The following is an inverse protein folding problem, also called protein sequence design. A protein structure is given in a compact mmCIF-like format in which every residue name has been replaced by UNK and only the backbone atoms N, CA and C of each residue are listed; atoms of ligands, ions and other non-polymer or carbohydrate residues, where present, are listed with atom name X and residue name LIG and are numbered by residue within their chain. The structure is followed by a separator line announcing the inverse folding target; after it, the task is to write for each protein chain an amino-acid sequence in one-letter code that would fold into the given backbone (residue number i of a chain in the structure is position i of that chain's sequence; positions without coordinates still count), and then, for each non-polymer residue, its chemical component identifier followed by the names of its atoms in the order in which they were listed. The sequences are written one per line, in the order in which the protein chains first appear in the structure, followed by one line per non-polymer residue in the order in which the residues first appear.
data_IF_499230755609
#
_entry.id   IF_499230755609
#
_cell.length_a   1.000
_cell.length_b   1.000
_cell.length_c   1.000
_cell.angle_alpha   90.00
_cell.angle_beta   90.00
_cell.angle_gamma   90.00
#
_symmetry.space_group_name_H-M   'P 1'
#
loop_
_entity.id
_entity.type
_entity.pdbx_description
1 polymer ?
#
# COMPACT_ATOMS: atom_id res chain seq x y z
N UNK A 1 5.50 18.10 4.41
CA UNK A 1 5.90 17.39 3.10
C UNK A 1 5.26 16.34 3.23
N UNK A 2 5.39 15.75 2.01
CA UNK A 2 4.67 13.83 1.90
C UNK A 2 5.83 13.18 2.89
N UNK A 3 5.13 12.91 3.83
CA UNK A 3 6.20 11.38 4.57
C UNK A 3 6.61 10.63 4.17
N UNK A 4 5.98 10.05 2.64
CA UNK A 4 6.15 8.89 2.16
C UNK A 4 7.52 9.20 0.90
N UNK A 5 7.47 10.06 0.14
CA UNK A 5 8.25 10.54 -1.08
C UNK A 5 8.76 11.83 -0.83
N UNK A 6 8.61 12.80 0.23
CA UNK A 6 9.48 14.30 0.40
C UNK A 6 8.87 14.89 -0.84
N UNK A 7 7.87 15.08 -1.23
CA UNK A 7 7.12 15.82 -2.07
C UNK A 7 6.49 17.39 -1.12
N UNK A 8 6.76 18.37 -1.54
CA UNK A 8 6.51 19.59 -1.36
C UNK A 8 4.85 19.48 -1.31
N UNK A 9 3.85 19.95 -0.56
CA UNK A 9 2.63 20.29 -0.88
C UNK A 9 2.51 21.64 -1.66
N UNK A 10 1.99 21.61 -2.56
CA UNK A 10 1.11 22.89 -3.22
C UNK A 10 -0.21 22.96 -3.13
N UNK A 11 -0.51 24.09 -4.03
CA UNK A 11 -1.89 24.01 -4.42
C UNK A 11 -2.97 22.77 -4.94
N UNK A 12 -1.72 22.29 -5.90
CA UNK A 12 -2.07 21.10 -6.78
C UNK A 12 -1.97 19.78 -6.34
N UNK A 13 -0.27 19.45 -5.91
CA UNK A 13 -0.16 18.94 -4.55
C UNK A 13 -0.90 18.43 -3.41
N UNK A 14 -2.30 18.00 -3.32
CA UNK A 14 -2.97 18.85 -1.89
C UNK A 14 -2.43 17.65 -0.75
N UNK A 15 -2.66 17.85 0.90
CA UNK A 15 -2.13 16.76 1.43
C UNK A 15 -3.14 16.00 1.52
N UNK A 16 -2.67 14.62 2.17
CA UNK A 16 -3.84 13.31 2.62
C UNK A 16 -4.12 12.76 3.38
N UNK A 17 -4.76 12.26 4.42
CA UNK A 17 -4.29 11.06 5.27
C UNK A 17 -4.44 10.15 4.99
N UNK A 18 -3.89 9.07 5.37
CA UNK A 18 -4.08 7.47 5.86
C UNK A 18 -4.70 7.09 6.90
N UNK A 19 -5.60 6.89 6.79
CA UNK A 19 -7.03 6.58 7.69
C UNK A 19 -6.59 5.17 8.88
N UNK A 20 -5.49 4.20 7.92
CA UNK A 20 -4.79 3.28 8.68
C UNK A 20 -3.86 3.59 9.64
N UNK A 21 -2.47 4.57 9.20
CA UNK A 21 -1.37 5.00 10.22
C UNK A 21 -1.66 6.77 10.56
N UNK A 22 -2.22 7.15 10.18
CA UNK A 22 -2.34 8.81 10.21
C UNK A 22 -1.53 9.80 9.15
N UNK A 23 -0.94 9.44 8.79
CA UNK A 23 0.48 9.66 8.00
C UNK A 23 0.36 10.73 7.27
N UNK A 24 0.93 11.67 6.73
CA UNK A 24 0.14 12.37 5.71
C UNK A 24 0.99 12.64 4.43
N UNK A 25 0.48 12.27 3.26
CA UNK A 25 0.77 12.15 2.39
C UNK A 25 0.63 12.45 1.18
N UNK A 26 0.35 12.72 -0.23
CA UNK A 26 0.71 13.32 -1.58
C UNK A 26 -0.42 12.07 -2.06
N UNK A 27 -1.25 12.28 -3.29
CA UNK A 27 -2.04 11.38 -3.82
C UNK A 27 -1.45 10.59 -4.46
N UNK A 28 -0.35 10.33 -4.95
CA UNK A 28 0.35 9.36 -5.54
C UNK A 28 0.63 8.50 -4.33
N UNK A 29 1.02 8.73 -3.46
CA UNK A 29 1.76 7.70 -2.25
C UNK A 29 0.29 7.04 -1.43
N UNK A 30 -0.86 7.70 -1.56
CA UNK A 30 -2.13 7.36 -0.65
C UNK A 30 -3.59 7.11 -2.30
N UNK A 31 -2.77 6.51 -2.86
CA UNK A 31 -3.86 6.49 -4.50
C UNK A 31 -5.52 4.66 -3.78
N UNK A 32 -4.35 3.93 -3.08
CA UNK A 32 -5.44 2.85 -2.99
C UNK A 32 -6.41 2.89 -1.74
N UNK A 33 -7.09 2.19 -1.36
CA UNK A 33 -8.82 2.27 -0.60
C UNK A 33 -8.67 0.63 0.07
N UNK A 34 -8.65 0.82 1.03
CA UNK A 34 -8.95 -0.60 1.83
C UNK A 34 -10.13 -0.74 3.02
N UNK A 35 -9.73 -1.83 3.63
CA UNK A 35 -11.15 -1.61 4.64
C UNK A 35 -10.25 -1.90 5.54
N UNK A 36 -10.49 -1.08 6.92
CA UNK A 36 -10.09 -1.11 8.23
C UNK A 36 -10.61 -1.89 9.23
N UNK A 37 -10.46 -2.95 10.16
CA UNK A 37 -10.91 -3.87 11.01
C UNK A 37 -11.86 -2.88 11.55
N UNK A 38 -11.51 -2.01 12.24
CA UNK A 38 -12.80 -1.26 13.34
C UNK A 38 -13.78 -0.27 12.21
N UNK A 39 -13.82 -0.91 10.89
CA UNK A 39 -14.93 0.47 10.28
C UNK A 39 -15.58 -1.74 9.62
N UNK A 40 -15.30 -2.22 10.10
CA UNK A 40 -16.39 -4.05 9.51
C UNK A 40 -17.34 -3.66 10.55
N UNK A 41 -17.24 -3.71 11.81
CA UNK A 41 -18.45 -3.99 13.27
C UNK A 41 -19.36 -3.01 12.79
N UNK A 42 -19.29 -1.77 12.41
CA UNK A 42 -20.65 -0.70 11.74
C UNK A 42 -20.84 -0.78 10.24
N UNK A 43 -22.10 -1.67 9.66
CA UNK A 43 -22.84 -1.47 8.94
C UNK A 43 -22.92 -0.15 7.88
N UNK A 44 -22.80 1.04 8.27
CA UNK A 44 -22.98 2.19 7.99
C UNK A 44 -20.86 2.90 7.38
N UNK A 45 -20.31 2.24 8.32
CA UNK A 45 -18.64 2.44 7.99
C UNK A 45 -18.01 1.26 7.37
N UNK A 46 -18.61 0.20 6.95
CA UNK A 46 -17.72 -1.03 5.94
C UNK A 46 -17.46 -0.31 4.52
N UNK A 47 -17.31 1.03 4.40
CA UNK A 47 -16.77 1.77 2.77
C UNK A 47 -15.60 1.87 3.12
N UNK A 48 -14.44 1.35 1.92
CA UNK A 48 -12.80 0.98 1.92
C UNK A 48 -12.72 2.82 1.99
N UNK A 49 -11.53 3.00 2.74
CA UNK A 49 -11.07 3.98 3.28
C UNK A 49 -9.60 4.40 2.38
N UNK A 50 -9.26 5.02 2.76
CA UNK A 50 -7.89 5.92 1.67
C UNK A 50 -6.86 5.13 2.61
N UNK A 51 -5.82 4.70 2.60
CA UNK A 51 -4.79 4.53 2.91
C UNK A 51 -3.55 4.98 1.60
N UNK A 52 -2.01 4.63 2.61
CA UNK A 52 -0.81 4.63 1.68
C UNK A 52 -0.85 3.74 1.21
N UNK A 53 0.25 3.53 0.39
CA UNK A 53 0.86 2.28 -0.45
C UNK A 53 1.21 1.47 0.25
N UNK A 54 2.30 1.64 1.71
CA UNK A 54 2.63 0.65 2.78
C UNK A 54 1.45 0.05 3.52
N UNK A 55 0.57 0.77 4.18
CA UNK A 55 -0.76 0.07 4.22
C UNK A 55 -1.72 -0.83 3.51
N UNK A 56 -1.62 -0.60 2.43
CA UNK A 56 -2.41 -1.04 1.43
C UNK A 56 -1.96 -2.69 1.07
N UNK A 57 -0.49 -2.45 1.58
CA UNK A 57 0.51 -4.19 0.82
C UNK A 57 0.01 -4.55 2.00
N UNK A 58 0.36 -3.79 3.41
CA UNK A 58 0.39 -4.52 4.61
C UNK A 58 -1.35 -5.06 4.95
N UNK A 59 -2.20 -5.02 4.80
CA UNK A 59 -3.73 -5.12 5.07
C UNK A 59 -3.78 -5.79 3.93
N UNK A 60 -3.45 -6.44 3.00
CA UNK A 60 -3.52 -7.28 1.83
C UNK A 60 -3.05 -8.21 2.60
N UNK A 61 -1.74 -8.46 2.73
CA UNK A 61 -0.97 -9.68 3.48
C UNK A 61 -2.38 -10.09 4.78
N UNK A 62 -1.85 -9.27 5.42
CA UNK A 62 -3.07 -9.74 6.71
C UNK A 62 -4.46 -10.28 5.94
N UNK A 63 -4.85 -10.09 5.50
CA UNK A 63 -6.20 -10.47 4.14
C UNK A 63 -5.59 -11.91 3.89
N UNK A 64 -4.87 -12.16 3.18
CA UNK A 64 -4.23 -13.02 2.31
C UNK A 64 -4.10 -14.34 3.69
N UNK A 65 -3.63 -14.32 4.88
CA UNK A 65 -2.90 -14.57 5.47
C UNK A 65 -4.18 -15.78 6.65
N UNK A 66 -5.38 -14.74 6.46
CA UNK A 66 -6.34 -14.69 7.69
C UNK A 66 -7.57 -15.62 6.50
N UNK A 67 -7.09 -15.42 5.35
CA UNK A 67 -7.93 -16.61 3.87
C UNK A 67 -7.48 -18.20 4.47
N UNK A 68 -5.72 -18.03 4.50
CA UNK A 68 -5.12 -19.08 4.28
C UNK A 68 -5.60 -19.94 5.69
N UNK A 69 -5.71 -19.01 6.96
CA UNK A 69 -5.79 -19.91 7.68
C UNK A 69 -7.31 -20.53 8.36
N UNK A 70 -8.17 -19.86 7.80
CA UNK A 70 -9.64 -20.81 7.36
C UNK A 70 -9.91 -21.78 6.67
N UNK A 71 -9.28 -21.72 5.67
CA UNK A 71 -9.02 -22.96 4.44
C UNK A 71 -8.80 -24.01 5.33
N UNK A 72 -7.30 -24.26 6.20
CA UNK A 72 -6.63 -24.78 6.70
C UNK A 72 -7.50 -25.47 7.97
N UNK A 73 -8.97 -24.77 8.55
CA UNK A 73 -9.45 -24.96 9.63
C UNK A 73 -10.62 -25.56 9.56
N UNK A 74 -10.78 -25.65 8.25
CA UNK A 74 -12.08 -26.56 7.59
C UNK A 74 -12.06 -27.28 6.48
N UNK A 75 -10.90 -27.52 6.65
CA UNK A 75 -10.10 -28.68 5.71
C UNK A 75 -10.36 -30.25 7.07
N UNK A 76 -10.80 -30.19 7.42
CA UNK A 76 -10.89 -31.46 8.68
C UNK A 76 -11.94 -31.96 8.86
N UNK A 77 -12.22 -32.57 8.28
CA UNK A 77 -13.24 -34.00 7.84
C UNK A 77 -13.23 -34.95 6.98
N UNK A 78 -13.26 -36.23 7.15
CA UNK A 78 -13.41 -37.20 6.33
C UNK A 78 -12.46 -37.49 5.06
N UNK A 79 -11.89 -38.74 4.12
CA UNK A 79 -11.39 -39.69 4.80
C UNK A 79 -10.57 -39.97 3.66
N UNK A 80 -9.81 -40.88 4.27
CA UNK A 80 -8.47 -42.16 3.31
C UNK A 80 -8.47 -42.72 2.09
N UNK A 81 -7.32 -42.19 1.54
CA UNK A 81 -6.95 -43.36 0.22
C UNK A 81 -5.70 -43.21 -0.18
N UNK A 82 -4.45 -43.98 0.43
CA UNK A 82 -2.80 -44.30 -0.15
C UNK A 82 -2.13 -43.20 -0.86
N UNK A 83 -1.06 -43.81 -0.72
CA UNK A 83 -0.03 -42.86 -1.78
C UNK A 83 0.16 -43.19 -3.05
N UNK A 84 0.20 -42.63 -4.15
CA UNK A 84 0.46 -43.41 -5.67
C UNK A 84 1.85 -42.13 -5.85
N UNK A 85 2.57 -42.35 -6.09
CA UNK A 85 3.97 -41.63 -6.79
C UNK A 85 3.18 -41.67 -8.29
N UNK A 86 3.64 -40.70 -9.13
CA UNK A 86 4.31 -40.22 -10.20
C UNK A 86 4.23 -39.11 -10.66
N UNK A 87 5.69 -38.44 -11.15
CA UNK A 87 5.45 -37.61 -12.34
C UNK A 87 4.32 -36.28 -12.62
N UNK A 88 5.88 -35.35 -13.23
CA UNK A 88 5.58 -33.56 -12.71
C UNK A 88 4.98 -33.61 -13.62
N UNK A 89 4.94 -32.19 -14.45
CA UNK A 89 5.05 -30.66 -15.55
C UNK A 89 4.71 -29.68 -15.04
N UNK A 90 5.79 -28.31 -14.97
CA UNK A 90 5.70 -27.30 -15.67
C UNK A 90 4.93 -26.56 -15.12
N UNK A 91 5.37 -25.49 -14.52
CA UNK A 91 4.83 -23.98 -14.58
C UNK A 91 4.72 -23.37 -15.89
N UNK A 92 3.48 -22.63 -15.71
CA UNK A 92 3.24 -21.50 -17.25
C UNK A 92 2.66 -20.52 -16.62
N UNK A 93 3.64 -19.16 -16.70
CA UNK A 93 3.42 -18.14 -16.56
C UNK A 93 2.21 -17.73 -17.81
N UNK A 94 1.26 -16.86 -17.32
CA UNK A 94 -0.22 -16.39 -18.05
C UNK A 94 0.38 -15.00 -18.54
N UNK A 95 1.34 -14.52 -19.07
CA UNK A 95 0.78 -13.47 -19.51
C UNK A 95 0.23 -13.47 -21.63
N UNK A 96 -0.93 -12.68 -22.01
CA UNK A 96 -1.72 -12.54 -23.07
C UNK A 96 -2.18 -11.28 -23.18
N UNK A 97 -1.69 -10.24 -23.95
CA UNK A 97 -2.36 -9.36 -24.68
C UNK A 97 -2.33 -9.61 -25.97
N UNK A 98 -3.05 -9.41 -26.58
CA UNK A 98 -3.60 -9.59 -27.85
C UNK A 98 -4.68 -8.43 -28.08
N UNK A 99 -4.93 -8.07 -29.55
CA UNK A 99 -5.81 -7.04 -30.49
C UNK A 99 -5.69 -8.37 -31.51
N UNK A 100 -7.10 -7.95 -31.85
CA UNK A 100 -7.39 -8.78 -32.97
C UNK A 100 -8.63 -7.57 -33.67
N UNK A 101 -8.89 -7.19 -34.62
CA UNK A 101 -9.09 -6.35 -35.97
C UNK A 101 -10.07 -7.33 -36.14
N UNK A 102 -11.40 -6.97 -36.69
CA UNK A 102 -12.16 -7.22 -38.13
C UNK A 102 -13.12 -6.08 -38.46
N UNK A 103 -13.50 -5.92 -39.62
CA UNK A 103 -13.79 -5.21 -40.24
C UNK A 103 -14.94 -5.69 -40.86
N UNK A 104 -16.46 -5.83 -41.07
CA UNK A 104 -17.29 -5.66 -42.21
C UNK A 104 -18.41 -5.61 -41.54
N UNK A 105 -19.62 -4.44 -42.24
CA UNK A 105 -20.80 -4.28 -41.81
C UNK A 105 -21.89 -5.24 -42.99
N UNK A 106 -23.15 -4.82 -43.41
CA UNK A 106 -24.27 -3.71 -42.36
C UNK A 106 -25.29 -4.20 -42.70
N UNK A 107 -26.52 -3.44 -41.81
CA UNK A 107 -27.33 -3.86 -42.33
C UNK A 107 -28.77 -3.31 -41.12
N UNK A 108 -29.88 -2.28 -41.47
CA UNK A 108 -30.41 -1.34 -40.69
C UNK A 108 -31.20 -1.18 -39.70
N UNK A 109 -31.20 -0.20 -39.02
CA UNK A 109 -32.76 0.54 -38.43
C UNK A 109 -32.92 1.19 -37.37
N UNK A 110 -33.65 2.57 -37.54
CA UNK A 110 -33.16 3.58 -36.60
C UNK A 110 -34.02 3.68 -35.62
N UNK A 111 -33.22 4.47 -34.39
CA UNK A 111 -34.11 5.31 -33.58
C UNK A 111 -33.53 5.89 -32.10
N UNK A 112 -33.04 7.17 -32.02
CA UNK A 112 -32.81 7.93 -30.56
C UNK A 112 -33.03 7.67 -29.35
N UNK A 113 -32.24 7.93 -29.11
CA UNK A 113 -32.51 8.62 -27.52
C UNK A 113 -31.03 9.49 -26.41
N UNK A 114 -31.08 10.53 -26.72
CA UNK A 114 -30.09 11.74 -26.42
C UNK A 114 -29.58 11.61 -25.08
N UNK A 115 -28.43 11.44 -24.75
CA UNK A 115 -27.70 11.39 -23.83
C UNK A 115 -27.66 12.67 -22.76
N UNK A 116 -28.98 12.89 -21.40
CA UNK A 116 -29.35 13.93 -20.84
C UNK A 116 -27.94 14.67 -20.01
N UNK A 117 -26.64 15.05 -20.29
CA UNK A 117 -26.00 15.81 -19.29
C UNK A 117 -26.21 16.28 -18.61
N UNK A 118 -26.00 15.97 -17.51
CA UNK A 118 -26.54 17.29 -15.85
C UNK A 118 -26.46 18.07 -16.16
N UNK A 119 -26.49 19.34 -16.16
CA UNK A 119 -26.10 20.65 -16.12
C UNK A 119 -26.46 21.12 -14.67
N UNK A 120 -25.66 21.89 -13.83
CA UNK A 120 -25.88 22.27 -12.51
C UNK A 120 -26.02 24.31 -12.96
N UNK A 121 -26.72 24.81 -12.62
CA UNK A 121 -26.98 26.25 -13.00
C UNK A 121 -26.52 26.89 -11.23
N UNK A 122 -26.11 27.71 -10.81
CA UNK A 122 -26.24 28.67 -9.61
C UNK A 122 -27.27 29.69 -9.73
N UNK A 123 -27.47 29.86 -8.46
CA UNK A 123 -28.80 30.80 -8.17
C UNK A 123 -28.93 31.87 -8.79
N UNK A 124 -27.72 32.30 -9.48
CA UNK A 124 -27.87 33.90 -10.61
C UNK A 124 -27.74 33.39 -11.72
N UNK A 125 -28.28 32.23 -12.43
CA UNK A 125 -28.69 31.29 -13.55
C UNK A 125 -27.24 31.42 -14.67
N UNK A 126 -25.97 31.71 -13.96
CA UNK A 126 -24.26 31.56 -15.07
C UNK A 126 -24.19 29.69 -14.69
N UNK A 127 -23.81 29.44 -16.05
CA UNK A 127 -23.01 28.23 -16.28
C UNK A 127 -21.64 28.12 -15.80
N UNK A 128 -21.22 28.01 -15.51
CA UNK A 128 -19.44 27.04 -15.90
C UNK A 128 -18.80 27.34 -16.97
N UNK A 129 -17.82 28.50 -17.52
CA UNK A 129 -17.60 29.29 -18.39
C UNK A 129 -18.25 29.98 -19.57
N UNK A 130 -19.64 30.09 -18.79
CA UNK A 130 -20.05 31.32 -20.08
C UNK A 130 -19.89 32.75 -20.02
N UNK A 131 -19.00 33.39 -20.89
CA UNK A 131 -18.20 34.63 -21.11
C UNK A 131 -19.93 35.40 -21.23
N UNK A 132 -20.58 36.50 -20.60
CA UNK A 132 -21.23 36.89 -20.83
C UNK A 132 -20.85 38.32 -21.61
N UNK A 133 -21.27 38.81 -22.99
CA UNK A 133 -21.05 39.60 -23.81
C UNK A 133 -21.56 40.84 -23.48
N UNK A 134 -20.01 41.98 -23.35
CA UNK A 134 -20.56 43.41 -23.76
C UNK A 134 -19.48 43.83 -24.47
N UNK A 135 -19.99 44.07 -24.92
CA UNK A 135 -18.86 44.96 -27.17
C UNK A 135 -17.98 46.02 -25.97
N UNK A 136 -16.85 46.02 -26.80
CA UNK A 136 -15.91 46.61 -27.74
C UNK A 136 -14.55 46.10 -28.35
N UNK A 137 -14.65 46.37 -29.36
CA UNK A 137 -13.74 45.64 -30.60
C UNK A 137 -11.54 45.69 -29.89
N UNK A 138 -10.93 45.01 -30.57
CA UNK A 138 -9.40 44.76 -29.81
C UNK A 138 -8.57 45.54 -30.73
N UNK A 139 -7.17 45.36 -30.16
CA UNK A 139 -6.23 44.32 -30.84
C UNK A 139 -4.90 43.57 -29.88
N UNK A 140 -4.78 42.47 -30.47
CA UNK A 140 -3.26 41.84 -30.76
C UNK A 140 -3.04 41.92 -29.68
N UNK A 141 -2.44 40.60 -30.10
CA UNK A 141 -1.28 39.53 -28.97
C UNK A 141 -1.10 39.75 -27.66
N UNK A 142 -1.35 38.88 -26.79
CA UNK A 142 -0.72 37.85 -25.64
C UNK A 142 0.10 36.80 -25.85
N UNK A 143 0.75 37.04 -26.30
CA UNK A 143 1.80 35.93 -26.48
C UNK A 143 1.72 34.45 -25.27
N UNK A 144 1.10 33.48 -25.50
CA UNK A 144 1.24 32.32 -24.94
C UNK A 144 2.51 32.10 -24.19
N UNK A 145 3.36 31.50 -22.95
CA UNK A 145 4.30 31.94 -22.15
C UNK A 145 3.63 30.72 -21.63
N UNK A 146 2.95 29.45 -22.42
CA UNK A 146 2.95 27.99 -21.71
C UNK A 146 4.63 28.17 -21.79
N UNK A 147 4.72 27.70 -20.17
CA UNK A 147 6.45 27.54 -19.73
C UNK A 147 6.23 26.04 -19.76
N UNK A 148 6.53 25.01 -20.55
CA UNK A 148 6.25 23.21 -20.41
C UNK A 148 6.61 22.85 -19.08
N UNK A 149 6.45 22.41 -18.21
CA UNK A 149 7.13 22.20 -16.81
C UNK A 149 7.94 21.07 -17.71
N UNK A 150 9.06 21.62 -16.79
CA UNK A 150 10.08 20.87 -17.01
C UNK A 150 10.08 19.60 -16.63
N UNK A 151 9.81 18.61 -17.26
CA UNK A 151 9.87 16.95 -16.83
C UNK A 151 10.97 16.79 -16.06
N UNK A 152 10.81 17.00 -14.21
CA UNK A 152 11.65 16.64 -13.26
C UNK A 152 11.85 15.68 -13.41
N UNK A 153 13.34 14.84 -13.87
CA UNK A 153 13.57 13.67 -14.10
C UNK A 153 13.33 12.41 -13.32
N UNK A 154 12.68 11.54 -13.92
CA UNK A 154 12.07 10.04 -13.10
C UNK A 154 12.87 9.64 -12.51
N UNK A 155 14.12 9.41 -12.74
CA UNK A 155 15.18 9.06 -12.16
C UNK A 155 15.14 9.75 -10.78
N UNK A 156 15.40 10.67 -10.76
CA UNK A 156 15.33 11.66 -8.98
C UNK A 156 14.33 11.12 -8.41
N UNK A 157 13.16 10.82 -8.81
CA UNK A 157 12.13 10.58 -7.68
C UNK A 157 12.06 8.83 -7.69
N UNK A 158 12.35 8.10 -8.40
CA UNK A 158 13.07 6.59 -7.71
C UNK A 158 13.66 6.40 -7.22
N UNK A 159 15.18 7.10 -6.99
CA UNK A 159 15.79 7.07 -6.66
C UNK A 159 15.77 6.89 -4.87
N UNK A 160 15.25 8.82 -4.65
CA UNK A 160 13.92 9.07 -3.66
C UNK A 160 13.29 7.83 -2.64
N UNK A 161 12.77 7.34 -3.85
CA UNK A 161 11.94 6.15 -2.69
C UNK A 161 12.38 5.11 -2.79
N UNK A 162 13.54 4.53 -3.44
CA UNK A 162 13.88 3.48 -2.99
C UNK A 162 15.29 3.48 -1.33
N UNK A 163 15.77 4.98 -1.73
CA UNK A 163 16.48 5.07 -0.25
C UNK A 163 15.42 5.55 1.07
N UNK A 164 14.16 5.69 1.08
CA UNK A 164 13.12 5.47 1.46
C UNK A 164 12.42 4.01 2.25
N UNK A 165 12.37 2.86 1.17
CA UNK A 165 12.17 2.27 1.37
C UNK A 165 13.26 1.25 1.96
N UNK A 166 15.12 1.74 1.30
CA UNK A 166 15.75 1.02 2.18
C UNK A 166 15.75 1.44 3.85
N UNK A 167 15.52 2.44 3.66
CA UNK A 167 15.59 3.12 4.96
C UNK A 167 14.48 2.43 6.27
N UNK A 168 13.78 2.15 5.25
CA UNK A 168 12.35 1.57 6.09
C UNK A 168 12.53 -0.38 6.25
N UNK A 169 13.41 -0.58 5.51
CA UNK A 169 13.63 -1.76 6.04
C UNK A 169 14.95 -2.58 6.71
N UNK A 170 15.58 -1.38 6.90
CA UNK A 170 16.35 -1.11 8.22
C UNK A 170 15.85 -0.75 9.38
N UNK A 171 14.92 -0.01 9.63
CA UNK A 171 13.71 0.27 10.68
C UNK A 171 12.99 -0.82 10.64
N UNK A 172 12.32 -1.58 10.02
CA UNK A 172 11.88 -2.81 10.36
C UNK A 172 12.50 -4.15 10.50
N UNK A 173 13.58 -4.06 9.94
CA UNK A 173 14.27 -5.41 10.03
C UNK A 173 14.11 -5.94 11.24
N UNK A 174 14.02 -7.14 10.93
CA UNK A 174 13.80 -8.66 12.46
C UNK A 174 15.70 -8.26 12.90
N UNK A 175 15.44 -8.24 14.40
CA UNK A 175 16.55 -8.49 15.14
C UNK A 175 16.23 -10.24 15.64
N UNK A 176 15.49 -10.91 15.64
CA UNK A 176 15.68 -12.60 15.87
C UNK A 176 16.68 -13.12 14.77
N UNK A 177 16.96 -14.31 15.82
CA UNK A 177 17.59 -15.30 14.58
C UNK A 177 16.90 -15.39 13.25
N UNK A 178 17.66 -15.96 12.52
CA UNK A 178 17.42 -16.22 10.90
C UNK A 178 18.16 -17.58 10.35
N UNK A 179 17.99 -17.88 9.58
CA UNK A 179 18.63 -18.80 8.83
C UNK A 179 20.69 -18.76 8.32
N UNK A 180 20.84 -17.43 8.40
CA UNK A 180 22.07 -16.84 7.97
C UNK A 180 22.66 -16.00 9.15
N UNK A 181 21.75 -15.79 10.76
CA UNK A 181 22.48 -15.31 11.79
C UNK A 181 21.44 -15.90 12.84
N UNK A 182 22.11 -17.01 13.52
CA UNK A 182 21.57 -17.70 14.65
C UNK A 182 21.65 -17.61 15.82
N UNK A 183 22.20 -16.21 16.26
CA UNK A 183 22.53 -15.14 17.49
C UNK A 183 21.36 -14.61 17.77
N UNK A 184 21.21 -14.36 19.39
CA UNK A 184 20.27 -13.37 19.57
C UNK A 184 20.31 -12.02 20.24
N UNK A 185 20.06 -11.17 19.56
CA UNK A 185 20.59 -9.65 19.68
C UNK A 185 19.88 -9.29 21.58
N UNK A 186 20.87 -9.58 22.47
CA UNK A 186 20.20 -8.96 23.15
C UNK A 186 20.65 -7.71 24.28
N UNK A 187 19.42 -7.11 25.11
CA UNK A 187 20.29 -5.98 25.98
C UNK A 187 20.58 -6.38 27.51
N UNK A 188 22.05 -6.36 27.61
CA UNK A 188 22.72 -6.46 28.79
C UNK A 188 21.75 -5.97 30.07
N UNK A 189 22.11 -6.09 31.42
CA UNK A 189 21.71 -5.16 32.52
C UNK A 189 22.16 -3.86 32.62
N UNK A 190 23.56 -3.90 32.32
CA UNK A 190 24.36 -2.18 32.10
C UNK A 190 23.78 -1.39 30.77
N UNK A 191 22.91 -2.28 30.35
CA UNK A 191 22.12 -1.42 28.75
C UNK A 191 23.45 -0.91 27.59
N UNK A 192 24.23 -2.26 27.81
CA UNK A 192 24.76 -2.88 26.44
C UNK A 192 23.68 -3.74 25.49
N UNK A 193 24.54 -3.47 24.01
CA UNK A 193 23.95 -4.62 23.48
C UNK A 193 24.80 -5.34 22.67
N UNK A 194 24.35 -7.14 22.88
CA UNK A 194 24.87 -7.69 22.68
C UNK A 194 24.87 -9.05 21.53
N UNK A 195 25.50 -10.34 21.24
CA UNK A 195 24.97 -10.84 20.25
C UNK A 195 25.23 -12.06 20.86
N UNK A 196 24.34 -13.07 21.64
CA UNK A 196 24.71 -13.92 22.42
C UNK A 196 23.97 -15.44 21.31
N UNK A 197 24.47 -16.67 21.40
CA UNK A 197 24.05 -18.05 21.26
C UNK A 197 22.83 -18.21 22.37
N UNK A 198 22.02 -19.02 21.73
CA UNK A 198 20.95 -19.46 22.01
C UNK A 198 20.92 -20.57 23.58
N UNK A 199 21.72 -21.35 23.48
CA UNK A 199 22.70 -21.91 24.85
C UNK A 199 22.79 -20.75 26.07
N UNK A 200 23.00 -19.49 25.94
CA UNK A 200 23.19 -18.59 27.03
C UNK A 200 22.14 -18.43 27.35
N UNK A 201 21.11 -17.85 26.67
CA UNK A 201 19.71 -17.30 26.05
C UNK A 201 19.09 -18.42 27.32
N UNK A 202 19.11 -19.56 26.74
CA UNK A 202 17.87 -20.81 27.47
C UNK A 202 18.71 -20.85 28.74
N UNK A 203 19.76 -20.60 29.24
CA UNK A 203 21.10 -21.20 30.65
C UNK A 203 19.87 -19.94 31.24
N UNK A 204 20.86 -18.59 30.76
CA UNK A 204 19.49 -17.02 31.61
C UNK A 204 18.31 -18.04 31.97
N UNK A 205 17.17 -18.38 31.23
CA UNK A 205 16.31 -18.39 31.09
C UNK A 205 15.86 -19.68 32.62
N UNK A 206 16.43 -20.57 32.36
CA UNK A 206 16.71 -21.39 33.49
C UNK A 206 16.55 -21.37 34.86
N UNK A 207 17.75 -20.32 35.13
CA UNK A 207 17.86 -19.82 36.52
C UNK A 207 16.78 -18.70 37.02
N UNK A 208 15.75 -18.58 36.26
CA UNK A 208 14.66 -17.47 36.47
C UNK A 208 15.41 -16.17 36.18
N UNK A 209 16.33 -15.70 35.60
CA UNK A 209 16.71 -14.87 34.97
C UNK A 209 16.32 -13.63 33.90
N UNK A 210 15.39 -12.64 33.87
CA UNK A 210 15.44 -11.96 32.96
C UNK A 210 16.24 -11.58 31.94
N UNK A 211 15.63 -11.89 30.70
CA UNK A 211 16.47 -11.43 29.51
C UNK A 211 15.59 -10.38 28.58
N UNK A 212 16.31 -9.55 28.00
CA UNK A 212 15.82 -8.43 27.19
C UNK A 212 16.67 -8.67 25.86
N UNK A 213 15.50 -9.41 25.16
CA UNK A 213 15.66 -9.44 23.61
C UNK A 213 15.31 -8.43 22.70
N UNK A 214 16.26 -8.04 22.02
CA UNK A 214 15.51 -7.10 21.19
C UNK A 214 14.90 -7.94 19.75
N UNK A 215 13.69 -7.30 19.49
CA UNK A 215 13.17 -7.47 17.99
C UNK A 215 13.91 -6.86 17.27
N UNK A 216 13.58 -6.07 17.17
CA UNK A 216 13.58 -4.43 16.37
C UNK A 216 14.18 -3.19 16.75
N UNK A 217 15.12 -2.64 15.98
CA UNK A 217 15.84 -1.43 15.84
C UNK A 217 15.24 -0.56 17.54
N UNK A 218 14.17 -0.72 17.87
CA UNK A 218 13.28 0.47 18.71
C UNK A 218 12.35 -0.82 19.52
N UNK A 219 12.51 -1.71 19.16
CA UNK A 219 11.59 -3.04 20.05
C UNK A 219 12.25 -4.09 20.47
N UNK A 220 12.33 -3.98 21.98
CA UNK A 220 13.04 -5.02 22.68
C UNK A 220 12.06 -5.43 23.36
N UNK A 221 11.69 -7.10 24.13
CA UNK A 221 11.04 -7.72 24.60
C UNK A 221 12.06 -8.19 25.95
N UNK A 222 11.17 -7.88 27.59
CA UNK A 222 11.67 -8.66 28.40
C UNK A 222 11.01 -10.04 28.31
N UNK A 223 11.82 -11.27 28.55
CA UNK A 223 11.28 -12.80 28.82
C UNK A 223 11.96 -13.26 30.38
N UNK A 224 11.14 -13.74 30.96
CA UNK A 224 11.42 -14.36 32.28
C UNK A 224 10.47 -15.54 32.20
N UNK A 225 10.64 -16.75 32.86
CA UNK A 225 10.14 -17.63 33.01
C UNK A 225 9.29 -17.57 34.14
N UNK A 226 8.33 -17.60 34.80
CA UNK A 226 8.06 -17.88 36.13
C UNK A 226 7.24 -19.06 37.18
N UNK A 227 7.83 -19.73 37.65
CA UNK A 227 7.83 -21.32 37.91
C UNK A 227 6.57 -21.10 39.09
#
# INVERSE_FOLDING_TARGET
MCMLCNARFSLINRRHHCRACGRVACAACCKERATLEYMKDDPKKRSPARVCTPCASMLARIEDYEKMMREHAEGGDSVDATPSTSTGIRVTRGVLKTHASNEAEPDASHADAHEKKRCVVFRDGVKPGATSPTSLNPPAEEKSTTVKPKKKNRKRHAVVRRIAELRLEEELGCALPTSTRPEFLIISPSGDMEMVAEECVVSRLKEDLPVTIVLKKNLSCVVKICK
#
